data_IF_946060547204
#
_entry.id   IF_946060547204
#
_cell.length_a   1.000
_cell.length_b   1.000
_cell.length_c   1.000
_cell.angle_alpha   90.00
_cell.angle_beta   90.00
_cell.angle_gamma   90.00
#
_symmetry.space_group_name_H-M   'P 1'
#
loop_
_entity.id
_entity.type
_entity.pdbx_description
1 polymer ?
#
# COMPACT_ATOMS: atom_id res chain seq x y z
N UNK A 1 -25.65 1.05 -66.49
CA UNK A 1 -26.17 -0.29 -65.33
C UNK A 1 -25.98 0.10 -64.38
N UNK A 2 -26.84 0.12 -63.55
CA UNK A 2 -27.10 0.45 -61.71
C UNK A 2 -27.57 -0.93 -61.24
N UNK A 3 -27.60 -1.07 -60.07
CA UNK A 3 -28.20 -1.30 -59.50
C UNK A 3 -27.80 -3.57 -59.17
N UNK A 4 -27.16 -4.27 -58.07
CA UNK A 4 -27.17 -3.76 -56.54
C UNK A 4 -26.07 -4.51 -56.05
N UNK A 5 -25.50 -3.56 -55.63
CA UNK A 5 -24.73 -3.99 -54.26
C UNK A 5 -25.22 -4.41 -52.63
N UNK A 6 -25.65 -5.94 -53.08
CA UNK A 6 -26.38 -5.66 -52.07
C UNK A 6 -26.01 -5.68 -50.64
N UNK A 7 -25.96 -4.76 -49.97
CA UNK A 7 -25.79 -4.91 -48.33
C UNK A 7 -26.55 -5.64 -47.99
N UNK A 8 -25.64 -6.94 -47.35
CA UNK A 8 -26.05 -8.15 -46.32
C UNK A 8 -26.56 -7.54 -44.96
N UNK A 9 -27.45 -7.23 -44.77
CA UNK A 9 -27.77 -6.81 -43.25
C UNK A 9 -27.93 -7.72 -42.69
N UNK A 10 -27.16 -7.33 -41.61
CA UNK A 10 -26.72 -7.95 -40.43
C UNK A 10 -27.23 -8.72 -39.80
N UNK A 11 -27.27 -10.33 -39.72
CA UNK A 11 -28.25 -10.97 -38.97
C UNK A 11 -28.11 -11.01 -37.28
N UNK A 12 -29.37 -11.63 -37.08
CA UNK A 12 -29.51 -11.55 -35.56
C UNK A 12 -28.33 -12.39 -34.77
N UNK A 13 -27.83 -13.16 -35.68
CA UNK A 13 -26.47 -14.13 -34.86
C UNK A 13 -25.48 -13.82 -34.57
N UNK A 14 -25.36 -12.38 -35.63
CA UNK A 14 -23.71 -11.85 -36.05
C UNK A 14 -24.26 -11.12 -34.60
N UNK A 15 -25.13 -10.17 -34.50
CA UNK A 15 -25.39 -9.15 -33.40
C UNK A 15 -25.51 -9.78 -32.33
N UNK A 16 -25.95 -11.43 -31.84
CA UNK A 16 -25.86 -12.00 -30.78
C UNK A 16 -24.13 -12.16 -30.54
N UNK A 17 -23.17 -12.67 -31.73
CA UNK A 17 -21.60 -12.25 -31.23
C UNK A 17 -21.09 -11.37 -30.81
N UNK A 18 -21.21 -10.20 -31.72
CA UNK A 18 -20.54 -8.83 -31.35
C UNK A 18 -20.73 -8.65 -30.04
N UNK A 19 -22.37 -8.82 -29.26
CA UNK A 19 -22.80 -8.88 -28.19
C UNK A 19 -22.06 -9.49 -27.18
N UNK A 20 -21.85 -10.39 -27.04
CA UNK A 20 -20.60 -11.59 -26.64
C UNK A 20 -19.58 -11.48 -26.75
N UNK A 21 -19.34 -11.21 -27.61
CA UNK A 21 -17.53 -10.40 -27.88
C UNK A 21 -16.89 -9.16 -27.46
N UNK A 22 -18.49 -8.26 -27.28
CA UNK A 22 -17.83 -7.16 -26.40
C UNK A 22 -18.22 -7.34 -24.81
N UNK A 23 -19.22 -7.99 -24.29
CA UNK A 23 -18.77 -8.37 -23.28
C UNK A 23 -18.17 -9.17 -22.60
N UNK A 24 -17.19 -10.02 -23.53
CA UNK A 24 -16.01 -10.80 -23.17
C UNK A 24 -14.59 -10.10 -22.93
N UNK A 25 -14.39 -8.80 -23.83
CA UNK A 25 -13.92 -7.96 -23.51
C UNK A 25 -13.82 -7.21 -22.30
N UNK A 26 -15.33 -6.57 -22.36
CA UNK A 26 -15.32 -5.60 -20.91
C UNK A 26 -14.42 -6.64 -19.45
N UNK A 27 -15.40 -8.36 -19.20
CA UNK A 27 -14.70 -8.77 -18.58
C UNK A 27 -13.41 -9.37 -18.54
N UNK A 28 -12.11 -9.25 -19.78
CA UNK A 28 -10.69 -8.92 -19.28
C UNK A 28 -10.49 -8.02 -19.38
N UNK A 29 -10.86 -6.76 -19.56
CA UNK A 29 -10.53 -5.11 -18.95
C UNK A 29 -10.59 -5.13 -17.47
N UNK A 30 -12.11 -6.08 -16.77
CA UNK A 30 -12.22 -5.89 -15.34
C UNK A 30 -10.96 -6.56 -15.00
N UNK A 31 -10.52 -7.72 -15.65
CA UNK A 31 -9.68 -8.36 -15.04
C UNK A 31 -8.60 -8.45 -14.91
N UNK A 32 -7.64 -7.18 -15.88
CA UNK A 32 -6.74 -6.75 -16.07
C UNK A 32 -6.32 -5.99 -14.81
N UNK A 33 -7.71 -4.89 -14.99
CA UNK A 33 -7.76 -3.60 -13.95
C UNK A 33 -7.19 -4.20 -12.33
N UNK A 34 -8.26 -5.65 -11.82
CA UNK A 34 -8.45 -5.79 -10.71
C UNK A 34 -7.14 -6.49 -10.16
N UNK A 35 -5.84 -6.61 -11.16
CA UNK A 35 -4.71 -7.56 -10.99
C UNK A 35 -3.30 -5.95 -10.97
N UNK A 36 -3.88 -4.75 -11.63
CA UNK A 36 -3.28 -4.14 -10.87
C UNK A 36 -2.96 -3.16 -9.56
N UNK A 37 -1.64 -3.48 -9.29
CA UNK A 37 -1.07 -2.97 -7.58
C UNK A 37 -1.02 -1.54 -7.52
N UNK A 38 -1.55 -0.73 -7.02
CA UNK A 38 -0.91 0.63 -6.73
C UNK A 38 -0.73 1.05 -5.53
N UNK A 39 0.53 1.41 -5.08
CA UNK A 39 1.13 1.88 -4.07
C UNK A 39 0.47 2.76 -3.25
N UNK A 40 0.20 2.99 -1.99
CA UNK A 40 -0.05 4.23 -1.13
C UNK A 40 1.22 4.28 -0.35
N UNK A 41 1.33 5.21 -0.12
CA UNK A 41 2.69 6.23 0.51
C UNK A 41 2.02 6.89 1.90
N UNK A 42 2.07 6.82 3.19
CA UNK A 42 1.78 7.03 4.55
C UNK A 42 3.39 7.23 5.17
N UNK A 43 3.20 8.76 5.42
CA UNK A 43 4.41 9.64 6.29
C UNK A 43 3.71 9.87 7.34
N UNK A 44 4.41 9.37 9.03
CA UNK A 44 3.83 9.32 10.17
C UNK A 44 5.11 9.93 10.97
N UNK A 45 5.09 11.09 11.15
CA UNK A 45 6.44 12.08 12.02
C UNK A 45 5.91 11.60 13.76
N UNK A 46 7.67 11.18 14.04
CA UNK A 46 7.94 10.83 15.38
C UNK A 46 8.81 11.58 16.29
N UNK A 47 7.81 12.24 17.23
CA UNK A 47 9.44 13.31 18.24
C UNK A 47 9.03 12.83 19.59
N UNK A 48 10.22 13.03 19.76
CA UNK A 48 10.53 12.73 21.69
C UNK A 48 9.51 13.96 22.44
N UNK A 49 8.67 13.23 23.05
CA UNK A 49 7.52 13.77 23.68
C UNK A 49 6.34 14.06 23.41
N UNK A 50 6.25 13.64 22.48
CA UNK A 50 4.96 12.90 21.61
C UNK A 50 4.36 11.70 22.16
N UNK A 51 3.56 11.44 23.30
CA UNK A 51 3.25 10.37 24.16
C UNK A 51 1.94 9.52 23.49
N UNK A 52 1.42 10.33 22.16
CA UNK A 52 0.46 9.66 21.53
C UNK A 52 0.86 8.82 20.09
N UNK A 53 0.22 7.83 20.23
CA UNK A 53 0.57 6.83 18.62
C UNK A 53 0.06 7.76 17.06
N UNK A 54 0.67 7.79 16.47
CA UNK A 54 0.45 8.37 15.41
C UNK A 54 -0.09 8.07 14.28
N UNK A 55 -1.40 7.87 14.14
CA UNK A 55 -2.55 6.50 13.38
C UNK A 55 -2.85 7.59 11.81
N UNK A 56 -2.36 6.49 10.96
CA UNK A 56 -3.10 7.55 9.42
C UNK A 56 -3.84 6.15 9.37
N UNK A 57 -4.97 6.30 8.70
CA UNK A 57 -6.38 5.70 8.29
C UNK A 57 -6.41 5.70 7.23
N UNK A 58 -6.55 5.09 5.94
CA UNK A 58 -7.29 4.74 4.78
C UNK A 58 -8.48 4.37 4.75
N UNK A 59 -8.78 3.72 5.50
CA UNK A 59 -10.17 3.07 4.97
C UNK A 59 -9.99 1.47 4.75
N UNK A 60 -8.94 1.10 4.00
CA UNK A 60 -8.49 -0.43 3.54
C UNK A 60 -8.25 -0.72 4.27
N UNK A 61 -6.92 0.03 4.95
CA UNK A 61 -6.04 -0.19 5.86
C UNK A 61 -5.92 0.99 6.58
N UNK A 62 -5.11 0.43 8.16
CA UNK A 62 -4.14 1.75 8.52
C UNK A 62 -2.82 1.71 9.16
N UNK A 63 -2.02 2.74 9.05
CA UNK A 63 -0.62 2.94 9.63
C UNK A 63 -0.32 3.35 10.88
N UNK A 64 -0.13 2.92 11.95
CA UNK A 64 0.57 3.34 13.27
C UNK A 64 2.06 3.31 13.50
N UNK A 65 2.23 4.80 14.40
CA UNK A 65 3.64 4.22 14.62
C UNK A 65 3.64 4.93 16.02
N UNK A 66 4.58 4.39 16.71
CA UNK A 66 4.54 4.96 18.03
C UNK A 66 5.75 4.93 19.10
N UNK A 67 6.35 5.60 19.46
CA UNK A 67 7.75 6.01 20.50
C UNK A 67 7.43 4.96 21.98
N UNK A 68 8.71 4.60 22.48
CA UNK A 68 8.67 4.12 23.47
C UNK A 68 9.92 4.45 24.23
N UNK A 69 9.96 5.22 25.08
CA UNK A 69 11.15 5.69 26.30
C UNK A 69 11.53 4.80 26.74
N UNK A 70 13.30 4.37 26.46
CA UNK A 70 14.03 3.26 27.15
C UNK A 70 14.77 3.86 28.49
N UNK A 71 14.51 5.22 28.41
CA UNK A 71 15.27 5.99 30.24
C UNK A 71 16.73 6.36 30.20
N UNK A 72 17.46 5.60 28.99
CA UNK A 72 18.34 5.85 28.60
C UNK A 72 18.99 6.77 27.80
N UNK A 73 18.20 8.05 27.16
CA UNK A 73 17.89 8.87 26.14
C UNK A 73 17.75 8.58 24.79
N UNK A 74 17.50 7.11 24.86
CA UNK A 74 17.00 6.79 23.20
C UNK A 74 15.18 6.45 23.80
N UNK A 75 14.91 5.94 21.91
CA UNK A 75 13.55 5.57 21.79
C UNK A 75 13.38 4.48 20.54
N UNK A 76 12.99 3.78 21.47
CA UNK A 76 12.17 2.20 20.29
C UNK A 76 11.06 2.79 19.40
N UNK A 77 11.26 2.47 17.85
CA UNK A 77 10.43 3.52 17.30
C UNK A 77 9.47 2.13 16.88
N UNK A 78 8.22 1.66 17.15
CA UNK A 78 7.33 0.95 16.78
C UNK A 78 6.52 1.22 15.66
N UNK A 79 6.04 0.24 14.52
CA UNK A 79 4.86 0.43 13.81
C UNK A 79 4.16 -0.61 13.70
N UNK A 80 2.76 -0.36 12.81
CA UNK A 80 2.08 -1.43 12.57
C UNK A 80 1.14 -1.08 11.28
N UNK A 81 1.04 -2.10 10.31
CA UNK A 81 -0.13 -1.60 9.53
C UNK A 81 -0.75 -3.16 9.53
N UNK A 82 -2.06 -2.45 9.41
CA UNK A 82 -3.67 -3.30 9.50
C UNK A 82 -4.17 -3.00 8.55
N UNK A 83 -4.20 -4.36 7.66
CA UNK A 83 -5.35 -4.60 6.51
C UNK A 83 -6.65 -4.72 7.44
N UNK A 84 -8.05 -3.54 6.97
CA UNK A 84 -9.24 -4.30 7.49
C UNK A 84 -9.96 -4.92 7.03
N UNK A 85 -9.95 -4.68 5.24
CA UNK A 85 -10.85 -5.02 4.27
C UNK A 85 -10.43 -6.05 3.62
N UNK A 86 -9.33 -6.02 3.09
CA UNK A 86 -8.90 -7.16 1.98
C UNK A 86 -7.20 -7.09 2.25
N UNK A 87 -6.64 -8.75 1.81
CA UNK A 87 -4.92 -8.84 2.48
C UNK A 87 -4.49 -7.77 1.54
N UNK A 88 -3.10 -7.27 1.67
CA UNK A 88 -2.36 -6.24 1.25
C UNK A 88 -1.65 -7.33 0.56
N UNK A 89 -1.01 -6.55 -0.24
CA UNK A 89 -0.05 -7.65 -1.43
C UNK A 89 1.46 -7.36 -1.18
N UNK A 90 1.73 -6.47 -0.59
CA UNK A 90 2.84 -6.09 -0.01
C UNK A 90 3.34 -4.69 0.49
N UNK A 91 4.07 -4.69 2.08
CA UNK A 91 4.34 -3.12 2.38
C UNK A 91 6.03 -3.39 2.79
N UNK A 92 6.29 -1.97 2.75
CA UNK A 92 7.77 -1.92 2.84
C UNK A 92 7.46 -0.55 3.96
N UNK A 93 8.30 -0.52 4.69
CA UNK A 93 8.63 0.45 5.73
C UNK A 93 10.00 0.84 5.92
N UNK A 94 10.18 2.24 5.97
CA UNK A 94 11.36 2.87 5.88
C UNK A 94 11.67 4.22 7.30
N UNK A 95 12.27 3.89 7.86
CA UNK A 95 12.52 5.11 9.24
C UNK A 95 13.96 5.84 8.88
N UNK A 96 13.12 7.28 8.55
CA UNK A 96 14.22 8.64 8.45
C UNK A 96 13.94 9.34 9.44
N UNK A 97 15.42 9.10 9.23
CA UNK A 97 15.61 10.12 10.86
C UNK A 97 16.38 11.58 10.32
N UNK A 98 16.44 12.71 10.77
CA UNK A 98 16.62 13.81 9.99
C UNK A 98 17.88 14.86 11.17
N UNK A 99 18.09 13.83 12.38
CA UNK A 99 18.77 14.87 13.34
C UNK A 99 20.53 13.98 12.96
N UNK A 100 21.31 13.80 13.93
CA UNK A 100 22.72 13.23 13.98
C UNK A 100 21.94 11.41 14.25
N UNK A 101 23.00 10.93 13.18
CA UNK A 101 22.45 9.54 12.69
C UNK A 101 23.81 8.46 12.98
N UNK A 102 24.75 8.76 13.36
CA UNK A 102 26.14 8.38 13.39
C UNK A 102 26.14 7.01 14.31
N UNK A 103 24.77 7.17 14.92
CA UNK A 103 24.85 5.65 16.36
C UNK A 103 23.53 4.90 15.36
N UNK A 104 22.49 5.39 14.74
CA UNK A 104 21.59 4.77 14.32
C UNK A 104 21.64 3.43 13.35
N UNK A 105 21.31 2.14 13.94
CA UNK A 105 21.87 1.11 12.73
C UNK A 105 20.57 0.71 12.13
N UNK A 106 20.43 0.46 10.89
CA UNK A 106 19.80 -0.16 9.77
C UNK A 106 19.21 0.78 9.19
N UNK A 107 19.46 1.62 8.84
CA UNK A 107 19.29 2.92 8.51
C UNK A 107 18.68 2.97 6.72
N UNK A 108 18.58 1.23 6.85
CA UNK A 108 17.88 0.78 4.83
C UNK A 108 16.38 0.49 5.26
N UNK A 109 16.15 0.85 4.08
CA UNK A 109 14.07 0.13 3.43
C UNK A 109 13.91 -1.07 4.43
N UNK A 110 13.40 -1.45 5.13
CA UNK A 110 12.78 -2.65 5.61
C UNK A 110 11.55 -3.32 4.52
N UNK A 111 11.88 -4.04 3.94
CA UNK A 111 11.14 -4.69 2.69
C UNK A 111 10.22 -5.93 3.43
N UNK A 112 9.29 -6.44 3.29
CA UNK A 112 8.49 -6.81 3.46
C UNK A 112 7.62 -7.53 2.13
N UNK A 113 8.03 -8.43 1.78
CA UNK A 113 7.60 -9.73 0.13
C UNK A 113 6.52 -10.41 0.20
N UNK A 114 6.46 -10.50 1.74
CA UNK A 114 5.33 -11.85 2.19
C UNK A 114 3.63 -11.09 2.18
N UNK A 115 2.85 -11.75 1.39
CA UNK A 115 0.91 -11.29 1.64
C UNK A 115 0.81 -10.82 2.97
N UNK A 116 0.11 -10.10 3.18
CA UNK A 116 -0.21 -9.50 4.49
C UNK A 116 -1.58 -10.03 4.78
N UNK A 117 -2.27 -11.07 5.07
CA UNK A 117 -3.39 -11.00 5.13
C UNK A 117 -3.93 -10.14 6.67
N UNK A 118 -5.59 -10.18 6.45
CA UNK A 118 -6.04 -9.29 7.09
C UNK A 118 -6.22 -9.71 8.80
N UNK A 119 -6.35 -9.11 9.66
CA UNK A 119 -5.67 -8.46 10.90
C UNK A 119 -4.38 -8.89 11.32
N UNK A 120 -3.46 -7.63 11.27
CA UNK A 120 -2.13 -7.03 12.04
C UNK A 120 -1.07 -7.46 11.40
N UNK A 121 -0.28 -7.27 10.39
CA UNK A 121 1.00 -6.67 10.14
C UNK A 121 1.83 -5.81 11.30
N UNK A 122 2.78 -6.48 11.93
CA UNK A 122 2.86 -5.68 12.97
C UNK A 122 4.72 -5.94 12.55
N UNK A 123 5.67 -4.68 12.85
CA UNK A 123 7.18 -4.75 13.10
C UNK A 123 7.67 -4.35 13.67
N UNK A 124 8.49 -4.59 14.50
CA UNK A 124 9.36 -3.80 15.25
C UNK A 124 10.24 -3.24 14.85
N UNK A 125 10.89 -2.07 14.77
CA UNK A 125 12.17 -1.46 14.71
C UNK A 125 13.04 -1.96 16.08
N UNK A 126 14.05 -3.10 16.05
CA UNK A 126 15.18 -3.02 17.21
C UNK A 126 16.05 -2.06 17.06
N UNK A 127 16.76 -1.29 16.96
CA UNK A 127 17.74 -0.59 17.10
C UNK A 127 17.05 1.00 17.83
N UNK A 128 18.28 0.92 19.09
CA UNK A 128 17.92 2.34 20.09
C UNK A 128 18.34 3.56 19.18
N UNK A 129 16.82 4.60 19.06
CA UNK A 129 16.99 5.94 18.04
C UNK A 129 17.81 6.53 19.21
N UNK A 130 18.83 7.60 19.35
CA UNK A 130 19.32 8.43 20.44
C UNK A 130 18.08 9.87 20.32
N UNK A 131 17.79 10.32 20.91
CA UNK A 131 16.65 11.67 21.41
C UNK A 131 17.35 12.66 19.88
N UNK A 132 18.97 13.10 19.38
CA UNK A 132 19.46 13.91 19.06
C UNK A 132 19.17 13.44 17.34
N UNK A 133 18.92 12.19 17.12
CA UNK A 133 18.78 12.03 15.39
C UNK A 133 17.07 12.30 15.09
N UNK A 134 16.05 12.37 16.03
CA UNK A 134 14.95 13.18 15.84
C UNK A 134 14.60 14.66 15.67
N UNK A 135 13.56 14.77 14.63
CA UNK A 135 12.50 14.05 14.26
C UNK A 135 12.92 12.88 13.49
N UNK A 136 11.67 12.26 13.33
CA UNK A 136 12.52 10.70 12.38
C UNK A 136 10.44 10.50 12.03
N UNK A 137 10.38 10.06 11.00
CA UNK A 137 9.07 9.24 9.58
C UNK A 137 9.26 8.14 9.52
N UNK A 138 8.29 7.35 9.92
CA UNK A 138 8.20 6.50 9.21
C UNK A 138 6.96 6.01 7.84
N UNK A 139 7.90 5.86 7.36
CA UNK A 139 7.61 5.72 5.94
C UNK A 139 7.00 4.93 5.38
N UNK A 140 5.83 4.34 4.99
CA UNK A 140 4.86 2.81 5.02
C UNK A 140 4.43 2.66 3.31
N UNK A 141 5.08 2.32 2.51
CA UNK A 141 4.56 2.06 0.90
C UNK A 141 3.05 0.62 1.34
N UNK A 142 2.71 0.94 0.79
CA UNK A 142 1.67 -0.39 0.90
C UNK A 142 1.20 -0.59 -0.54
N UNK A 143 1.10 -1.58 -0.90
CA UNK A 143 0.56 -1.85 -2.21
C UNK A 143 -0.88 -2.59 -1.97
N UNK A 144 -1.91 -2.09 -2.90
CA UNK A 144 -3.36 -2.87 -2.79
C UNK A 144 -3.72 -3.44 -4.01
N UNK A 145 -4.58 -4.76 -4.11
CA UNK A 145 -5.13 -5.08 -5.67
C UNK A 145 -5.81 -3.80 -5.79
N UNK A 146 -6.05 -4.18 -6.99
CA UNK A 146 -6.90 -2.93 -7.60
C UNK A 146 -8.54 -3.01 -7.29
N UNK A 147 -8.73 -2.13 -7.30
CA UNK A 147 -10.66 -1.79 -7.09
C UNK A 147 -11.62 -1.75 -7.84
N UNK A 148 -11.50 -3.44 -7.85
CA UNK A 148 -13.04 -3.88 -8.14
C UNK A 148 -12.82 -5.07 -7.05
#
# INVERSE_FOLDING_TARGET
MDSMRGKSGQGSIEYLFMIALALLMVLLVIKALSSITTPYTAILTLSPGSMESQVEDVGSFKVEAWLEDNRDGTYKVYYRIWALKRPLTKANVELVCFGNTEHVGGLGPIQHSTLLEPVNYWANYWTPVPQDAFPCQVQATVWKKGIW
#
